data_IF_003836674816
#
_entry.id   IF_003836674816
#
_cell.length_a   1.000
_cell.length_b   1.000
_cell.length_c   1.000
_cell.angle_alpha   90.00
_cell.angle_beta   90.00
_cell.angle_gamma   90.00
#
_symmetry.space_group_name_H-M   'P 1'
#
loop_
_entity.id
_entity.type
_entity.pdbx_description
1 polymer ?
#
# COMPACT_ATOMS: atom_id res chain seq x y z
N UNK A 1 -7.29 -29.49 -9.07
CA UNK A 1 -6.29 -28.99 -8.46
C UNK A 1 -6.00 -27.24 -8.09
N UNK A 2 -5.45 -27.25 -7.16
CA UNK A 2 -4.81 -25.93 -6.54
C UNK A 2 -3.37 -25.65 -7.41
N UNK A 3 -2.99 -24.83 -7.56
CA UNK A 3 -1.80 -24.27 -7.85
C UNK A 3 -0.85 -23.92 -7.05
N UNK A 4 0.09 -24.80 -6.31
CA UNK A 4 1.09 -24.57 -5.68
C UNK A 4 2.26 -23.30 -6.15
N UNK A 5 2.19 -22.58 -5.14
CA UNK A 5 2.90 -21.18 -5.89
C UNK A 5 4.02 -21.29 -5.12
N UNK A 6 4.35 -22.03 -4.92
CA UNK A 6 5.53 -22.43 -3.73
C UNK A 6 6.50 -22.95 -5.02
N UNK A 7 5.96 -23.27 -5.89
CA UNK A 7 7.02 -24.17 -7.46
C UNK A 7 6.65 -23.91 -8.35
N UNK A 8 5.87 -22.36 -8.68
CA UNK A 8 5.88 -21.57 -9.58
C UNK A 8 6.83 -20.21 -9.53
N UNK A 9 8.15 -20.33 -10.37
CA UNK A 9 8.88 -19.23 -10.37
C UNK A 9 8.42 -17.68 -11.03
N UNK A 10 8.96 -16.71 -10.03
CA UNK A 10 8.41 -15.39 -10.31
C UNK A 10 8.70 -14.57 -11.52
N UNK A 11 9.61 -15.38 -12.21
CA UNK A 11 9.53 -15.20 -14.19
C UNK A 11 7.75 -15.56 -14.84
N UNK A 12 7.27 -16.96 -13.94
CA UNK A 12 6.27 -17.13 -14.88
C UNK A 12 5.22 -15.71 -14.67
N UNK A 13 5.56 -14.79 -13.92
CA UNK A 13 4.52 -13.72 -13.57
C UNK A 13 4.35 -13.28 -15.38
N UNK A 14 3.00 -13.43 -15.76
CA UNK A 14 2.90 -12.53 -17.41
C UNK A 14 2.96 -10.80 -17.09
N UNK A 15 3.23 -10.53 -18.68
CA UNK A 15 3.53 -8.88 -18.49
C UNK A 15 2.55 -8.04 -18.08
N UNK A 16 1.32 -8.49 -18.38
CA UNK A 16 0.15 -7.96 -18.01
C UNK A 16 -0.11 -7.90 -16.28
N UNK A 17 0.29 -8.96 -15.75
CA UNK A 17 0.58 -9.06 -14.44
C UNK A 17 1.21 -8.24 -13.61
N UNK A 18 2.06 -7.97 -14.00
CA UNK A 18 3.50 -7.33 -13.88
C UNK A 18 3.11 -5.90 -14.32
N UNK A 19 2.43 -5.34 -14.86
CA UNK A 19 2.21 -4.50 -15.02
C UNK A 19 1.01 -3.66 -14.18
N UNK A 20 0.18 -4.56 -13.90
CA UNK A 20 -1.22 -4.59 -12.91
C UNK A 20 -0.39 -4.16 -11.36
N UNK A 21 0.71 -5.32 -10.89
CA UNK A 21 1.12 -4.19 -10.28
C UNK A 21 1.98 -3.52 -9.79
N UNK A 22 2.73 -2.90 -10.91
CA UNK A 22 4.06 -1.95 -11.02
C UNK A 22 2.30 -0.73 -11.03
N UNK A 23 1.59 -0.74 -11.48
CA UNK A 23 0.54 0.70 -11.38
C UNK A 23 0.31 1.03 -9.88
N UNK A 24 -0.04 -0.06 -9.20
CA UNK A 24 -0.51 -0.63 -7.90
C UNK A 24 0.52 -0.39 -6.56
N UNK A 25 1.65 -0.60 -7.02
CA UNK A 25 2.35 -0.23 -6.45
C UNK A 25 3.01 1.25 -6.25
N UNK A 26 3.20 1.71 -7.47
CA UNK A 26 3.94 3.04 -7.91
C UNK A 26 3.12 4.34 -7.35
N UNK A 27 1.98 4.09 -7.12
CA UNK A 27 1.26 4.85 -6.27
C UNK A 27 1.77 5.18 -4.94
N UNK A 28 1.74 6.17 -4.72
CA UNK A 28 2.40 6.41 -3.24
C UNK A 28 1.86 6.52 -1.71
N UNK A 29 2.29 5.61 -0.84
CA UNK A 29 1.06 5.49 0.11
C UNK A 29 1.55 6.35 1.57
N UNK A 30 1.17 7.40 1.84
CA UNK A 30 1.06 8.06 2.97
C UNK A 30 1.47 7.21 4.42
N UNK A 31 0.75 6.54 4.40
CA UNK A 31 0.51 5.61 5.92
C UNK A 31 1.41 3.93 5.99
N UNK A 32 2.48 3.82 6.76
CA UNK A 32 3.01 2.93 6.79
C UNK A 32 2.44 1.60 6.94
N UNK A 33 3.20 0.50 6.88
CA UNK A 33 2.58 -1.02 7.58
C UNK A 33 3.06 -0.86 8.69
N UNK A 34 2.49 -1.56 9.68
CA UNK A 34 3.13 -1.60 11.22
C UNK A 34 4.71 -1.83 11.89
N UNK A 35 5.47 -2.19 10.66
CA UNK A 35 6.79 -2.72 10.40
C UNK A 35 7.23 -1.08 10.82
N UNK A 36 6.76 -0.09 10.40
CA UNK A 36 7.33 1.48 9.33
C UNK A 36 7.40 1.41 8.02
N UNK A 37 7.17 0.35 7.61
CA UNK A 37 7.59 0.32 6.27
C UNK A 37 6.73 0.80 5.21
N UNK A 38 7.09 1.97 4.32
CA UNK A 38 6.37 2.41 2.93
C UNK A 38 5.46 1.29 2.54
N UNK A 39 4.44 1.17 2.36
CA UNK A 39 3.02 0.28 1.06
C UNK A 39 3.67 0.31 0.20
N UNK A 40 4.03 0.78 -0.25
CA UNK A 40 4.30 1.34 -2.35
C UNK A 40 6.13 0.52 -2.28
N UNK A 41 5.94 0.79 -3.97
CA UNK A 41 7.52 0.61 -4.29
C UNK A 41 8.98 0.54 -3.20
N UNK A 42 8.52 1.86 -2.32
CA UNK A 42 10.06 2.06 -1.54
C UNK A 42 9.99 0.57 0.14
N UNK A 43 8.80 0.35 0.07
CA UNK A 43 9.10 -0.80 1.38
C UNK A 43 9.46 -2.34 0.51
N UNK A 44 8.69 -2.26 -0.84
CA UNK A 44 9.46 -3.52 -1.88
C UNK A 44 10.96 -3.36 -1.77
N UNK A 45 11.48 -2.30 -2.18
CA UNK A 45 12.91 -1.83 -2.69
C UNK A 45 13.81 -2.19 -1.12
N UNK A 46 13.17 -2.20 -0.04
CA UNK A 46 13.84 -2.02 1.19
C UNK A 46 13.94 -3.79 1.50
N UNK A 47 12.72 -4.44 1.30
CA UNK A 47 12.49 -5.52 1.63
C UNK A 47 13.50 -6.93 0.63
N UNK A 48 13.64 -5.99 -0.48
CA UNK A 48 14.49 -6.70 -1.85
C UNK A 48 16.07 -6.76 -1.01
N UNK A 49 16.13 -5.85 -0.42
CA UNK A 49 17.66 -5.37 0.10
C UNK A 49 18.12 -4.43 -1.32
N UNK A 50 17.24 -3.21 -1.81
CA UNK A 50 18.09 -2.70 -2.81
C UNK A 50 18.78 -1.69 -1.91
N UNK A 51 20.58 -1.81 -2.51
CA UNK A 51 21.26 -0.88 -1.35
C UNK A 51 21.08 0.81 -1.60
N UNK A 52 21.27 1.62 -0.83
CA UNK A 52 20.78 3.14 -0.44
C UNK A 52 21.20 3.76 -1.98
N UNK A 53 22.30 3.75 -2.43
CA UNK A 53 23.01 4.07 -3.84
C UNK A 53 22.16 4.01 -4.84
N UNK A 54 21.12 2.92 -5.02
CA UNK A 54 20.20 2.83 -5.76
C UNK A 54 18.80 3.51 -5.86
N UNK A 55 18.76 4.31 -4.42
CA UNK A 55 17.52 5.10 -4.34
C UNK A 55 17.56 6.22 -5.33
N UNK A 56 18.11 7.33 -5.93
CA UNK A 56 18.41 8.21 -6.91
C UNK A 56 17.94 7.84 -8.07
N UNK A 57 17.83 6.66 -8.38
CA UNK A 57 17.67 6.07 -9.88
C UNK A 57 16.51 5.50 -9.69
N UNK A 58 15.74 4.75 -8.71
CA UNK A 58 14.63 4.49 -7.92
C UNK A 58 13.45 5.82 -8.05
N UNK A 59 14.09 6.88 -7.87
CA UNK A 59 13.11 8.09 -7.32
C UNK A 59 12.87 8.40 -8.91
N UNK A 60 13.54 8.67 -10.06
CA UNK A 60 13.61 9.23 -11.21
C UNK A 60 13.37 7.96 -12.03
N UNK A 61 12.99 6.83 -11.81
CA UNK A 61 11.97 5.99 -12.88
C UNK A 61 11.12 6.11 -13.04
N UNK A 62 10.60 5.91 -14.27
CA UNK A 62 8.90 6.15 -14.62
C UNK A 62 8.52 4.93 -14.02
N UNK A 63 9.35 3.68 -13.85
CA UNK A 63 8.81 2.41 -13.05
C UNK A 63 9.30 2.01 -11.90
N UNK A 64 9.58 2.49 -11.15
CA UNK A 64 10.42 1.57 -9.83
C UNK A 64 10.26 0.43 -9.53
N UNK A 65 8.68 0.06 -9.73
CA UNK A 65 8.28 -1.36 -9.55
C UNK A 65 9.07 -2.25 -10.53
N UNK A 66 8.25 -1.94 -11.66
CA UNK A 66 9.39 -3.03 -12.57
C UNK A 66 10.85 -3.12 -12.27
N UNK A 67 11.38 -2.18 -12.00
CA UNK A 67 12.64 -2.23 -12.26
C UNK A 67 13.41 -3.19 -10.43
N UNK A 68 12.45 -2.92 -9.50
CA UNK A 68 12.97 -3.62 -8.20
C UNK A 68 12.64 -4.89 -8.59
N UNK A 69 11.41 -5.53 -9.77
CA UNK A 69 11.12 -6.51 -10.13
C UNK A 69 12.14 -7.54 -11.10
N UNK A 70 12.78 -6.82 -11.82
CA UNK A 70 13.93 -7.17 -12.97
C UNK A 70 14.85 -7.08 -12.36
N UNK A 71 15.46 -6.10 -11.31
CA UNK A 71 16.39 -7.11 -10.06
C UNK A 71 16.54 -8.05 -9.38
N UNK A 72 15.58 -7.50 -8.46
CA UNK A 72 15.11 -9.08 -8.01
C UNK A 72 14.76 -10.59 -8.65
N UNK A 73 14.66 -10.68 -9.99
CA UNK A 73 14.73 -11.65 -10.31
C UNK A 73 15.81 -12.35 -11.06
N UNK A 74 16.47 -11.25 -11.39
CA UNK A 74 18.16 -10.88 -11.42
C UNK A 74 19.01 -11.75 -10.45
N UNK A 75 18.90 -10.75 -8.88
CA UNK A 75 19.83 -11.41 -7.89
C UNK A 75 19.53 -12.28 -7.44
N UNK A 76 18.18 -13.55 -7.35
CA UNK A 76 17.58 -14.83 -6.83
C UNK A 76 17.22 -15.60 -7.56
N UNK A 77 17.82 -16.74 -8.38
CA UNK A 77 17.53 -17.76 -8.90
C UNK A 77 16.45 -18.30 -8.87
N UNK A 78 16.04 -18.35 -7.64
CA UNK A 78 14.76 -19.02 -7.03
C UNK A 78 13.90 -18.75 -6.52
N UNK A 79 13.71 -17.41 -6.73
CA UNK A 79 12.32 -16.88 -6.55
C UNK A 79 10.82 -17.09 -6.59
N UNK A 80 10.08 -17.41 -5.79
CA UNK A 80 8.61 -17.93 -6.11
C UNK A 80 7.57 -16.86 -6.39
N UNK A 81 6.54 -17.66 -6.98
CA UNK A 81 5.60 -16.43 -6.33
C UNK A 81 5.23 -16.08 -5.43
N UNK A 82 5.31 -17.06 -4.17
CA UNK A 82 5.09 -17.38 -2.89
C UNK A 82 5.78 -16.85 -2.18
N UNK A 83 7.29 -16.37 -2.54
CA UNK A 83 8.44 -15.54 -1.83
C UNK A 83 7.90 -13.83 -2.10
N UNK A 84 6.83 -13.53 -3.47
CA UNK A 84 6.58 -12.24 -4.04
C UNK A 84 5.16 -11.75 -2.64
N UNK A 85 4.69 -12.63 -2.41
CA UNK A 85 3.50 -12.52 -1.64
C UNK A 85 3.59 -12.40 -0.19
N UNK A 86 4.69 -13.65 0.23
CA UNK A 86 4.83 -13.29 1.57
C UNK A 86 5.91 -11.49 1.50
N UNK A 87 6.58 -10.93 0.58
CA UNK A 87 6.67 -9.53 0.74
C UNK A 87 5.57 -8.18 0.77
N UNK A 88 4.68 -8.94 -0.12
CA UNK A 88 3.80 -7.99 -0.19
C UNK A 88 2.46 -8.04 1.16
N UNK A 89 2.39 -9.32 1.70
CA UNK A 89 2.26 -9.31 3.30
C UNK A 89 3.16 -8.88 3.90
N UNK A 90 4.45 -8.51 4.19
CA UNK A 90 5.08 -7.81 4.86
C UNK A 90 4.70 -6.00 4.99
N UNK A 91 4.50 -5.84 3.80
CA UNK A 91 3.87 -4.37 3.39
C UNK A 91 2.42 -3.41 3.71
N UNK A 92 1.90 -4.58 4.33
CA UNK A 92 0.10 -4.55 4.04
C UNK A 92 -0.67 -4.78 3.05
N UNK A 93 -0.07 -5.08 1.87
CA UNK A 93 -0.60 -4.73 0.51
C UNK A 93 -1.57 -6.46 -0.29
N UNK A 94 -1.94 -6.89 0.76
CA UNK A 94 -2.57 -7.95 0.35
C UNK A 94 -3.68 -7.80 -1.05
N UNK A 95 -4.10 -6.23 -0.89
CA UNK A 95 -5.33 -6.05 -2.03
C UNK A 95 -4.74 -6.57 -3.49
N UNK A 96 -3.61 -5.98 -3.72
CA UNK A 96 -2.51 -6.41 -4.80
C UNK A 96 -2.47 -7.74 -5.06
N UNK A 97 -2.80 -8.53 -4.67
CA UNK A 97 -2.37 -10.33 -4.42
C UNK A 97 -3.65 -10.91 -4.49
N UNK A 98 -4.72 -10.22 -3.82
CA UNK A 98 -6.28 -10.70 -4.20
C UNK A 98 -6.60 -10.41 -5.84
N UNK A 99 -6.58 -9.34 -6.30
CA UNK A 99 -7.07 -9.02 -7.74
C UNK A 99 -5.13 -9.46 -8.90
N UNK A 100 -4.30 -9.74 -8.50
CA UNK A 100 -3.75 -10.37 -9.24
C UNK A 100 -3.73 -11.86 -9.40
N UNK A 101 -4.29 -12.60 -8.17
CA UNK A 101 -4.51 -14.06 -8.07
C UNK A 101 -5.40 -14.53 -9.48
N UNK A 102 -6.32 -13.88 -9.40
CA UNK A 102 -7.19 -13.80 -10.60
C UNK A 102 -6.46 -13.57 -11.78
N UNK A 103 -5.16 -13.85 -12.00
CA UNK A 103 -4.63 -13.46 -13.51
C UNK A 103 -3.62 -14.22 -13.51
N UNK A 104 -2.96 -14.80 -12.04
CA UNK A 104 -1.77 -15.91 -12.28
C UNK A 104 -2.90 -16.90 -12.19
N UNK A 105 -4.27 -17.33 -11.59
CA UNK A 105 -4.32 -18.67 -12.17
C UNK A 105 -4.99 -18.95 -13.47
N UNK A 106 -3.97 -18.98 -14.17
CA UNK A 106 -4.28 -19.40 -15.86
C UNK A 106 -3.69 -21.15 -15.99
N UNK A 107 -4.99 -21.33 -15.70
CA UNK A 107 -5.31 -22.84 -15.57
C UNK A 107 -7.02 -23.28 -16.28
N UNK A 108 -7.43 -22.89 -16.93
CA UNK A 108 -9.23 -22.94 -16.83
C UNK A 108 -9.17 -24.69 -16.87
N UNK A 109 -10.01 -24.88 -15.81
CA UNK A 109 -10.36 -26.55 -15.32
C UNK A 109 -11.72 -25.97 -15.45
N UNK A 110 -12.73 -26.23 -16.28
CA UNK A 110 -14.45 -25.75 -16.51
C UNK A 110 -14.70 -27.34 -15.71
N UNK A 111 -14.74 -27.70 -14.31
CA UNK A 111 -15.75 -28.39 -13.68
C UNK A 111 -16.83 -27.87 -12.97
N UNK A 112 -17.85 -28.06 -13.26
CA UNK A 112 -18.84 -27.01 -12.95
C UNK A 112 -19.87 -27.75 -11.54
N UNK A 113 -19.22 -29.10 -11.05
CA UNK A 113 -19.76 -29.72 -9.40
C UNK A 113 -18.66 -29.32 -8.36
N UNK A 114 -17.62 -28.72 -8.43
CA UNK A 114 -17.18 -27.39 -7.59
C UNK A 114 -17.65 -26.14 -7.85
N UNK A 115 -18.29 -25.45 -8.33
CA UNK A 115 -18.42 -24.56 -8.69
C UNK A 115 -19.36 -23.65 -7.27
N UNK A 116 -20.74 -24.36 -6.75
CA UNK A 116 -21.33 -24.32 -5.45
C UNK A 116 -20.49 -24.01 -4.28
N UNK A 117 -19.28 -24.93 -4.40
CA UNK A 117 -18.58 -24.96 -3.13
C UNK A 117 -17.25 -24.18 -3.29
N UNK A 118 -16.74 -23.62 -4.44
CA UNK A 118 -15.67 -22.50 -4.77
C UNK A 118 -16.45 -21.39 -4.77
N UNK A 119 -17.48 -21.24 -5.09
CA UNK A 119 -18.44 -20.23 -4.79
C UNK A 119 -18.57 -20.08 -3.72
N UNK A 120 -19.13 -20.82 -2.56
CA UNK A 120 -19.52 -20.77 -0.93
C UNK A 120 -17.92 -20.54 -0.49
N UNK A 121 -16.80 -21.37 -0.75
CA UNK A 121 -15.35 -20.71 -0.36
C UNK A 121 -14.99 -19.62 -0.37
N UNK A 122 -15.22 -19.44 -1.68
CA UNK A 122 -14.77 -17.78 -2.39
C UNK A 122 -15.87 -16.56 -1.77
N UNK A 123 -17.11 -16.78 -1.76
CA UNK A 123 -17.99 -16.10 -0.69
C UNK A 123 -17.22 -16.22 0.66
N UNK A 124 -17.38 -16.78 0.99
CA UNK A 124 -16.73 -16.82 2.43
C UNK A 124 -15.32 -16.55 2.91
N UNK A 125 -14.75 -17.00 2.25
CA UNK A 125 -12.91 -16.03 2.33
C UNK A 125 -13.30 -14.72 1.95
N UNK A 126 -14.37 -14.24 1.13
CA UNK A 126 -14.31 -12.96 0.66
C UNK A 126 -14.85 -12.00 1.52
N UNK A 127 -15.90 -12.81 2.26
CA UNK A 127 -16.63 -12.22 3.79
C UNK A 127 -15.61 -11.93 5.35
N UNK A 128 -14.56 -13.22 5.13
CA UNK A 128 -13.89 -13.13 6.17
C UNK A 128 -12.56 -12.34 5.59
N UNK A 129 -12.09 -12.36 4.53
CA UNK A 129 -11.24 -11.24 3.55
C UNK A 129 -11.88 -9.85 3.96
N UNK A 130 -12.87 -9.35 3.51
CA UNK A 130 -13.85 -8.36 3.69
C UNK A 130 -13.97 -7.74 5.15
N UNK A 131 -14.28 -8.87 6.16
CA UNK A 131 -14.33 -8.45 7.51
C UNK A 131 -13.12 -8.28 8.09
N UNK A 132 -12.13 -8.97 7.76
CA UNK A 132 -10.60 -8.74 8.24
C UNK A 132 -9.93 -7.50 7.70
N UNK A 133 -10.24 -7.14 6.41
CA UNK A 133 -9.98 -6.02 5.73
C UNK A 133 -11.19 -4.75 5.96
N UNK A 134 -12.20 -5.10 6.41
CA UNK A 134 -12.89 -4.23 7.36
C UNK A 134 -12.65 -3.95 9.00
N UNK A 135 -12.42 -4.89 9.45
CA UNK A 135 -11.60 -4.44 10.95
C UNK A 135 -10.11 -4.04 11.29
N UNK A 136 -9.51 -4.31 9.92
CA UNK A 136 -7.95 -3.40 9.77
C UNK A 136 -8.47 -2.18 9.56
N UNK A 137 -8.83 -1.83 8.46
CA UNK A 137 -9.39 -0.67 7.58
C UNK A 137 -10.00 0.65 8.84
N UNK A 138 -11.28 -0.02 9.31
CA UNK A 138 -12.29 0.48 10.54
C UNK A 138 -11.51 1.08 11.51
N UNK A 139 -10.24 0.22 12.00
CA UNK A 139 -9.05 0.65 13.01
C UNK A 139 -8.17 1.74 12.06
N UNK A 140 -7.74 1.65 10.91
CA UNK A 140 -7.11 2.42 10.62
C UNK A 140 -7.35 3.73 10.28
N UNK A 141 -8.49 3.37 9.04
CA UNK A 141 -8.85 4.60 7.93
C UNK A 141 -10.18 5.26 9.11
N UNK A 142 -10.50 5.23 10.19
CA UNK A 142 -11.12 5.90 11.01
C UNK A 142 -10.48 7.10 12.12
N UNK A 143 -9.32 6.15 12.22
CA UNK A 143 -8.36 7.29 12.93
C UNK A 143 -7.03 7.52 12.74
N UNK A 144 -6.45 8.39 11.65
CA UNK A 144 -5.14 8.69 11.62
C UNK A 144 -4.68 9.80 12.32
N UNK A 145 -3.43 9.19 13.41
CA UNK A 145 -3.07 9.85 14.67
C UNK A 145 -1.40 10.51 13.49
N UNK A 146 -1.32 11.66 14.28
CA UNK A 146 -0.46 12.34 13.37
C UNK A 146 0.98 11.61 13.19
N UNK A 147 1.51 10.52 14.83
CA UNK A 147 2.67 9.94 14.32
C UNK A 147 2.79 8.93 13.52
N UNK A 148 1.40 8.47 12.87
CA UNK A 148 1.67 7.45 11.82
C UNK A 148 1.68 8.11 10.36
N UNK A 149 2.45 9.14 10.37
CA UNK A 149 2.75 10.00 9.28
C UNK A 149 4.12 9.09 8.78
N UNK A 150 4.74 8.99 7.88
CA UNK A 150 6.49 8.30 7.52
C UNK A 150 7.30 10.39 7.69
N UNK A 151 8.35 9.89 8.19
CA UNK A 151 9.36 10.83 8.27
C UNK A 151 9.85 10.72 6.88
N UNK A 152 10.14 12.40 6.38
CA UNK A 152 11.46 12.69 5.59
C UNK A 152 10.16 13.72 4.91
N UNK A 153 9.12 14.28 5.05
CA UNK A 153 8.20 14.85 4.39
C UNK A 153 8.84 16.53 5.07
N UNK A 154 9.40 17.03 3.75
CA UNK A 154 10.03 18.66 4.70
C UNK A 154 8.35 19.15 5.85
N UNK A 155 7.08 19.19 5.19
CA UNK A 155 6.26 20.00 5.80
C UNK A 155 5.41 18.98 6.26
N UNK A 156 4.99 18.87 7.81
CA UNK A 156 4.73 17.87 7.84
C UNK A 156 3.07 18.47 7.83
N UNK A 157 2.16 19.32 7.94
CA UNK A 157 1.04 20.23 7.03
C UNK A 157 0.66 19.80 5.87
N UNK A 158 1.75 19.48 4.82
CA UNK A 158 1.89 19.34 3.35
C UNK A 158 0.68 18.04 3.49
N UNK A 159 1.33 17.22 4.00
CA UNK A 159 1.43 15.67 4.34
C UNK A 159 -0.47 15.22 5.22
N UNK A 160 -0.49 15.83 5.82
CA UNK A 160 -1.59 16.21 6.91
C UNK A 160 -2.91 16.60 5.79
N UNK A 161 -2.89 17.83 4.81
CA UNK A 161 -3.54 18.35 3.92
C UNK A 161 -4.00 17.81 2.89
N UNK A 162 -2.93 17.00 2.47
CA UNK A 162 -3.01 16.02 0.95
C UNK A 162 -3.69 15.03 1.69
N UNK A 163 -4.00 14.73 2.57
CA UNK A 163 -4.47 13.03 3.67
C UNK A 163 -6.24 13.42 3.33
N UNK A 164 -6.17 14.85 4.26
CA UNK A 164 -7.82 15.25 4.25
C UNK A 164 -8.09 15.57 2.98
N UNK A 165 -7.49 16.36 2.08
CA UNK A 165 -8.53 16.84 0.24
C UNK A 165 -8.72 15.57 0.18
N UNK A 166 -7.70 14.35 -0.27
CA UNK A 166 -7.94 12.92 -0.82
C UNK A 166 -8.88 11.78 -0.23
N UNK A 167 -8.90 12.26 0.77
CA UNK A 167 -9.96 11.22 1.69
C UNK A 167 -11.41 11.77 2.58
N UNK A 168 -11.49 13.13 2.53
CA UNK A 168 -12.44 13.68 3.69
C UNK A 168 -13.09 14.46 2.96
N UNK A 169 -14.88 14.04 2.46
CA UNK A 169 -15.10 15.44 1.64
C UNK A 169 -16.05 16.28 2.97
N UNK A 170 -15.78 16.03 4.45
CA UNK A 170 -16.53 16.52 5.13
C UNK A 170 -14.75 16.95 6.18
N UNK A 171 -15.31 18.18 7.06
CA UNK A 171 -13.86 18.14 7.85
C UNK A 171 -14.72 18.30 9.20
N UNK A 172 -14.12 18.40 10.34
CA UNK A 172 -14.33 18.38 11.51
C UNK A 172 -13.55 18.63 12.93
N UNK A 173 -14.02 19.64 13.26
CA UNK A 173 -12.31 20.11 13.74
C UNK A 173 -12.50 20.27 15.49
N UNK A 174 -12.08 19.23 15.78
CA UNK A 174 -12.42 19.32 17.47
C UNK A 174 -11.20 19.97 18.34
N UNK A 175 -11.26 21.32 18.61
CA UNK A 175 -10.08 21.86 19.69
C UNK A 175 -10.38 21.97 20.94
N UNK A 176 -9.00 21.26 21.52
CA UNK A 176 -8.67 21.50 23.30
C UNK A 176 -9.11 22.93 23.46
N UNK A 177 -9.81 23.15 25.11
CA UNK A 177 -9.22 24.63 24.95
C UNK A 177 -7.69 25.38 25.31
N UNK A 178 -6.76 24.24 25.39
CA UNK A 178 -5.35 24.47 25.53
C UNK A 178 -5.19 25.03 24.14
N UNK A 179 -5.66 24.78 23.19
CA UNK A 179 -5.43 24.93 21.62
C UNK A 179 -5.01 26.67 21.79
N UNK A 180 -6.42 26.95 22.25
CA UNK A 180 -6.83 28.41 21.95
C UNK A 180 -5.83 29.53 22.50
N UNK A 181 -5.14 28.83 23.57
CA UNK A 181 -4.40 29.47 24.62
C UNK A 181 -2.67 29.34 24.16
N UNK A 182 -2.30 28.45 23.12
CA UNK A 182 -1.57 28.38 23.04
C UNK A 182 -0.50 29.07 22.12
N UNK A 183 0.67 29.14 22.33
CA UNK A 183 1.81 30.44 21.46
C UNK A 183 1.66 29.93 20.12
N UNK A 184 1.52 28.71 19.56
CA UNK A 184 1.81 28.06 18.06
C UNK A 184 0.05 28.79 17.13
N UNK A 185 -0.81 28.72 18.12
CA UNK A 185 -2.40 29.42 17.29
C UNK A 185 -2.62 30.64 17.53
N UNK A 186 -1.96 31.25 18.45
CA UNK A 186 -1.54 33.09 18.40
C UNK A 186 -1.00 33.61 17.46
N UNK A 187 0.38 32.62 16.89
CA UNK A 187 0.90 33.20 16.10
C UNK A 187 0.21 33.11 14.39
N UNK A 188 -0.44 31.80 14.35
CA UNK A 188 -1.23 31.26 12.93
C UNK A 188 -2.28 32.39 13.05
N UNK A 189 -2.65 32.79 13.83
CA UNK A 189 -3.83 33.59 14.15
C UNK A 189 -3.99 35.07 13.64
N UNK A 190 -2.91 35.40 14.34
CA UNK A 190 -2.07 37.22 13.97
C UNK A 190 -1.31 37.14 12.07
N UNK A 191 -1.00 35.68 11.97
CA UNK A 191 -0.16 35.59 10.65
C UNK A 191 -2.10 35.67 9.37
N UNK A 192 -2.52 35.20 9.71
CA UNK A 192 -3.68 35.06 8.75
C UNK A 192 -4.44 36.21 9.52
N UNK A 193 -4.85 37.17 10.08
CA UNK A 193 -5.10 38.02 10.49
C UNK A 193 -4.09 39.34 9.28
N UNK A 194 -2.61 39.11 9.18
CA UNK A 194 -1.99 39.73 8.55
C UNK A 194 -2.36 39.52 6.95
N UNK A 195 -2.37 38.87 6.55
CA UNK A 195 -2.93 38.32 5.49
C UNK A 195 -4.45 38.15 4.75
N UNK A 196 -5.15 39.07 6.01
CA UNK A 196 -6.31 39.35 5.17
C UNK A 196 -7.51 37.85 5.23
N UNK A 197 -6.90 36.59 5.54
CA UNK A 197 -8.02 35.36 5.71
C UNK A 197 -8.68 35.59 6.68
N UNK A 198 -9.67 36.25 6.69
CA UNK A 198 -11.27 36.06 7.28
C UNK A 198 -12.34 35.59 7.10
#
# INVERSE_FOLDING_TARGET
>A
MTIDLSTVPLVALSIESTQVISSLLNSPKVLPCENKLPRDWRGLAHLCELGGELMPLLISHPDPTAYILTYWKKKQKNITIKDFQNLLEKIDRWDILDDTLKLISIGKNKDYRNKIMMHLYYMLMKILNLLMKWWINLKRNILCLKDQLLGGITFEHEAVMKLISERCNRLIVIISPNFLKSSANKFFLNYAQALGIG
#
